data_IF_040825223353
#
_entry.id   IF_040825223353
#
_cell.length_a   1.000
_cell.length_b   1.000
_cell.length_c   1.000
_cell.angle_alpha   90.00
_cell.angle_beta   90.00
_cell.angle_gamma   90.00
#
_symmetry.space_group_name_H-M   'P 1'
#
loop_
_entity.id
_entity.type
_entity.pdbx_description
1 polymer ?
#
# COMPACT_ATOMS: atom_id res chain seq x y z
N UNK A 1 4.95 -35.41 -9.92
CA UNK A 1 6.36 -34.11 -11.01
C UNK A 1 6.33 -33.47 -9.35
N UNK A 2 6.91 -33.42 -8.45
CA UNK A 2 7.44 -32.44 -7.19
C UNK A 2 6.57 -31.11 -7.47
N UNK A 3 5.99 -30.66 -7.17
CA UNK A 3 5.75 -28.62 -6.84
C UNK A 3 7.33 -28.66 -5.87
N UNK A 4 7.84 -27.72 -6.44
CA UNK A 4 8.87 -27.19 -5.72
C UNK A 4 8.28 -25.83 -5.01
N UNK A 5 7.86 -25.84 -4.05
CA UNK A 5 7.22 -25.27 -3.24
C UNK A 5 8.67 -23.81 -3.09
N UNK A 6 8.65 -23.11 -3.74
CA UNK A 6 9.24 -22.15 -3.38
C UNK A 6 8.83 -20.85 -2.31
N UNK A 7 9.74 -21.46 -0.91
CA UNK A 7 9.29 -20.72 0.49
C UNK A 7 9.89 -19.53 -0.07
N UNK A 8 8.86 -18.31 -0.08
CA UNK A 8 9.47 -16.69 -0.48
C UNK A 8 10.13 -16.73 1.20
N UNK A 9 11.26 -16.72 1.14
CA UNK A 9 12.14 -16.41 2.58
C UNK A 9 12.19 -15.00 2.59
N UNK A 10 11.49 -14.32 3.35
CA UNK A 10 11.55 -13.00 3.66
C UNK A 10 13.04 -12.53 4.27
N UNK A 11 14.03 -11.98 3.64
CA UNK A 11 15.11 -11.21 4.11
C UNK A 11 14.68 -10.42 5.42
N UNK A 12 13.62 -9.83 5.73
CA UNK A 12 13.23 -9.12 6.74
C UNK A 12 13.13 -9.58 7.98
N UNK A 13 12.98 -10.63 8.26
CA UNK A 13 12.95 -11.76 9.06
C UNK A 13 13.91 -12.40 9.44
N UNK A 14 14.99 -12.20 8.53
CA UNK A 14 16.50 -13.07 9.15
C UNK A 14 17.06 -12.14 9.68
N UNK A 15 18.36 -12.93 10.66
CA UNK A 15 19.16 -12.47 11.91
C UNK A 15 20.59 -12.50 10.82
N UNK A 16 21.67 -11.52 11.22
CA UNK A 16 22.64 -10.73 10.43
C UNK A 16 23.43 -12.29 9.83
N UNK A 17 23.60 -13.53 11.16
CA UNK A 17 24.40 -14.43 10.59
C UNK A 17 23.41 -15.12 9.51
N UNK A 18 22.62 -14.94 9.32
CA UNK A 18 21.62 -16.16 8.87
C UNK A 18 21.42 -15.45 7.22
N UNK A 19 21.62 -13.98 7.25
CA UNK A 19 21.86 -13.00 5.96
C UNK A 19 23.18 -13.25 5.71
N UNK A 20 24.07 -13.48 6.32
CA UNK A 20 25.44 -14.30 5.70
C UNK A 20 25.98 -15.18 5.30
N UNK A 21 25.59 -16.24 5.89
CA UNK A 21 25.23 -17.40 5.68
C UNK A 21 24.55 -17.79 4.28
N UNK A 22 23.43 -17.30 3.96
CA UNK A 22 22.92 -17.15 2.64
C UNK A 22 23.62 -16.04 1.15
N UNK A 23 24.43 -15.63 1.64
CA UNK A 23 25.35 -14.85 0.75
C UNK A 23 26.63 -15.38 0.64
N UNK A 24 27.04 -16.29 1.81
CA UNK A 24 28.12 -16.69 1.02
C UNK A 24 27.77 -17.73 0.28
N UNK A 25 26.56 -18.24 0.51
CA UNK A 25 26.24 -19.75 -0.68
C UNK A 25 25.74 -19.36 -1.94
N UNK A 26 25.55 -17.69 -2.28
CA UNK A 26 25.67 -17.23 -3.16
C UNK A 26 27.02 -16.78 -3.86
N UNK A 27 28.04 -16.83 -3.45
CA UNK A 27 29.68 -16.86 -3.17
C UNK A 27 30.31 -14.81 -3.23
N UNK A 28 29.32 -14.63 -2.08
CA UNK A 28 29.44 -13.08 -1.75
C UNK A 28 29.89 -13.24 -0.61
N UNK A 29 31.23 -12.31 -0.57
CA UNK A 29 32.29 -12.72 0.60
C UNK A 29 31.80 -11.55 1.38
N UNK A 30 31.21 -12.18 2.22
CA UNK A 30 30.66 -11.41 3.18
C UNK A 30 31.33 -10.53 4.49
N UNK A 31 32.63 -10.81 4.96
CA UNK A 31 33.64 -10.18 5.88
C UNK A 31 33.89 -8.66 5.31
N UNK A 32 33.35 -8.18 4.01
CA UNK A 32 34.23 -6.49 3.49
C UNK A 32 32.77 -5.82 3.27
N UNK A 33 31.73 -6.43 3.93
CA UNK A 33 30.20 -6.03 2.83
C UNK A 33 29.45 -5.10 4.18
N UNK A 34 29.55 -4.98 5.54
CA UNK A 34 28.91 -4.62 6.40
C UNK A 34 27.97 -5.76 7.41
N UNK A 35 28.22 -5.46 8.50
CA UNK A 35 27.28 -5.75 9.94
C UNK A 35 25.75 -5.04 10.02
N UNK A 36 25.44 -4.10 9.00
CA UNK A 36 24.47 -3.69 9.30
C UNK A 36 23.21 -4.29 7.94
N UNK A 37 22.63 -5.32 8.86
CA UNK A 37 21.76 -6.10 9.12
C UNK A 37 20.65 -5.64 7.81
N UNK A 38 20.09 -4.36 7.37
CA UNK A 38 19.19 -3.58 6.55
C UNK A 38 20.08 -3.76 4.94
N UNK A 39 21.38 -3.66 4.77
CA UNK A 39 21.71 -4.00 3.32
C UNK A 39 22.19 -4.96 3.31
N UNK A 40 22.52 -5.83 4.33
CA UNK A 40 22.29 -7.17 3.99
C UNK A 40 20.96 -7.90 3.35
N UNK A 41 19.89 -7.62 3.83
CA UNK A 41 18.61 -7.73 3.77
C UNK A 41 18.63 -7.56 2.42
N UNK A 42 18.95 -6.07 1.81
CA UNK A 42 17.90 -5.74 0.50
C UNK A 42 18.88 -6.14 -0.72
N UNK A 43 20.44 -6.29 -0.44
CA UNK A 43 21.94 -7.29 -1.21
C UNK A 43 20.63 -8.53 -1.79
N UNK A 44 20.34 -9.19 -0.37
CA UNK A 44 19.44 -10.72 -0.98
C UNK A 44 18.34 -10.61 -1.66
N UNK A 45 17.12 -9.67 -1.83
CA UNK A 45 16.03 -8.94 -2.07
C UNK A 45 16.71 -9.05 -3.50
N UNK A 46 17.66 -8.35 -3.94
CA UNK A 46 17.84 -8.17 -5.16
C UNK A 46 18.49 -9.22 -6.04
N UNK A 47 19.39 -9.90 -5.36
CA UNK A 47 19.65 -11.53 -6.03
C UNK A 47 18.61 -12.04 -6.27
N UNK A 48 17.65 -12.51 -5.06
CA UNK A 48 16.59 -13.75 -5.85
C UNK A 48 15.63 -12.70 -6.70
N UNK A 49 15.58 -11.66 -6.90
CA UNK A 49 14.61 -11.05 -8.06
C UNK A 49 15.41 -10.88 -9.69
N UNK A 50 16.82 -10.96 -9.62
CA UNK A 50 17.93 -11.41 -10.43
C UNK A 50 17.42 -12.48 -11.33
N UNK A 51 18.00 -13.40 -10.13
CA UNK A 51 17.61 -15.02 -10.33
C UNK A 51 16.00 -15.36 -10.92
N UNK A 52 15.07 -14.88 -10.33
CA UNK A 52 13.85 -14.88 -11.04
C UNK A 52 13.65 -14.84 -12.47
N UNK A 53 14.13 -13.46 -12.46
CA UNK A 53 14.08 -12.68 -13.91
C UNK A 53 14.99 -13.70 -14.88
N UNK A 54 16.23 -14.42 -14.37
CA UNK A 54 16.37 -15.48 -15.27
C UNK A 54 16.14 -16.59 -15.48
N UNK A 55 15.52 -17.34 -14.50
CA UNK A 55 14.77 -18.72 -14.57
C UNK A 55 13.61 -18.27 -16.17
N UNK A 56 13.03 -17.41 -15.55
CA UNK A 56 11.23 -17.01 -16.72
C UNK A 56 11.95 -17.14 -18.44
N UNK A 57 13.22 -16.16 -18.65
CA UNK A 57 13.80 -16.38 -19.68
C UNK A 57 13.99 -17.59 -20.19
N UNK A 58 14.72 -18.60 -19.45
CA UNK A 58 15.11 -19.95 -19.63
C UNK A 58 14.39 -20.51 -19.80
N UNK A 59 13.10 -20.54 -18.87
CA UNK A 59 11.75 -21.60 -19.32
C UNK A 59 10.96 -20.98 -20.64
N UNK A 60 10.82 -19.85 -21.63
CA UNK A 60 10.63 -19.34 -22.89
C UNK A 60 11.98 -20.00 -23.96
N UNK A 61 12.73 -19.81 -23.71
CA UNK A 61 13.66 -20.46 -24.77
C UNK A 61 13.44 -22.19 -24.83
N UNK A 62 13.44 -23.06 -23.88
CA UNK A 62 13.26 -24.26 -23.79
C UNK A 62 12.22 -24.66 -24.63
N UNK A 63 10.64 -23.98 -24.45
CA UNK A 63 9.45 -24.31 -24.46
C UNK A 63 9.37 -24.22 -26.42
N UNK A 64 10.20 -23.99 -27.04
CA UNK A 64 10.10 -23.47 -28.29
C UNK A 64 10.78 -24.43 -29.26
N UNK A 65 11.69 -25.57 -29.10
CA UNK A 65 12.16 -26.67 -29.76
C UNK A 65 11.55 -27.67 -30.06
N UNK A 66 10.20 -27.91 -30.64
CA UNK A 66 9.53 -28.50 -31.53
C UNK A 66 8.41 -28.55 -32.37
N UNK A 67 8.45 -27.84 -33.50
CA UNK A 67 7.98 -27.99 -34.51
C UNK A 67 8.15 -26.96 -35.78
N UNK A 68 7.63 -27.68 -36.89
CA UNK A 68 8.42 -27.00 -38.37
C UNK A 68 8.03 -25.79 -38.69
N UNK A 69 8.20 -24.74 -38.81
CA UNK A 69 8.08 -23.60 -40.49
C UNK A 69 6.60 -23.37 -40.36
N UNK A 70 6.64 -21.97 -40.73
CA UNK A 70 5.83 -21.38 -42.08
C UNK A 70 4.34 -20.86 -40.92
N UNK A 71 4.80 -19.70 -40.73
CA UNK A 71 3.94 -18.22 -41.28
C UNK A 71 4.14 -17.12 -40.95
N UNK A 72 3.71 -16.38 -41.49
CA UNK A 72 3.49 -14.37 -41.30
C UNK A 72 4.31 -13.27 -40.34
N UNK A 73 5.38 -13.44 -41.01
CA UNK A 73 6.25 -12.14 -40.41
C UNK A 73 4.75 -11.29 -40.17
N UNK A 74 4.37 -10.81 -39.14
CA UNK A 74 3.62 -9.81 -38.56
C UNK A 74 4.33 -9.60 -37.36
N UNK A 75 5.54 -8.50 -37.61
CA UNK A 75 6.49 -7.53 -36.76
C UNK A 75 6.43 -8.01 -35.47
N UNK A 76 7.44 -9.05 -34.71
CA UNK A 76 8.23 -9.33 -33.75
C UNK A 76 7.83 -8.13 -32.71
N UNK A 77 8.03 -7.14 -33.08
CA UNK A 77 7.94 -6.02 -31.93
C UNK A 77 6.95 -6.01 -30.81
N UNK A 78 5.94 -6.41 -31.42
CA UNK A 78 4.27 -6.14 -30.31
C UNK A 78 3.93 -7.27 -29.55
N UNK A 79 4.71 -8.24 -29.38
CA UNK A 79 4.20 -9.71 -28.41
C UNK A 79 4.78 -9.47 -26.61
N UNK A 80 5.36 -8.89 -26.90
CA UNK A 80 5.92 -8.95 -25.02
C UNK A 80 5.17 -8.29 -24.02
N UNK A 81 3.90 -7.66 -24.32
CA UNK A 81 2.81 -6.97 -23.51
C UNK A 81 1.75 -7.33 -24.24
N UNK A 82 1.80 -8.46 -24.47
CA UNK A 82 -0.12 -9.47 -23.93
C UNK A 82 -0.22 -10.17 -22.83
N UNK A 83 -0.59 -8.97 -21.77
CA UNK A 83 -1.31 -9.22 -20.55
C UNK A 83 -2.48 -9.98 -20.85
N UNK A 84 -2.07 -11.05 -20.41
CA UNK A 84 -3.64 -11.98 -20.10
C UNK A 84 -4.90 -11.16 -19.65
N UNK A 85 -5.93 -11.53 -20.78
CA UNK A 85 -7.48 -10.88 -21.12
C UNK A 85 -7.99 -11.18 -18.96
N UNK A 86 -7.34 -10.37 -18.27
CA UNK A 86 -7.62 -10.36 -17.03
C UNK A 86 -6.81 -9.29 -16.14
N UNK A 87 -5.71 -8.46 -16.97
CA UNK A 87 -4.59 -7.65 -15.91
C UNK A 87 -5.23 -6.19 -16.56
N UNK A 88 -5.45 -5.35 -15.10
CA UNK A 88 -6.79 -4.31 -15.23
C UNK A 88 -6.48 -3.53 -16.02
N UNK A 89 -6.75 -3.16 -17.61
CA UNK A 89 -6.94 -2.05 -18.26
C UNK A 89 -7.98 -1.18 -17.19
N UNK A 90 -7.82 0.04 -17.22
CA UNK A 90 -8.47 1.07 -16.39
C UNK A 90 -10.54 0.79 -16.73
N UNK A 91 -10.71 0.57 -17.48
CA UNK A 91 -12.05 -0.09 -18.07
C UNK A 91 -12.27 -0.71 -17.61
N UNK A 92 -11.44 -1.90 -17.22
CA UNK A 92 -11.84 -3.58 -16.85
C UNK A 92 -11.82 -2.84 -14.64
N UNK A 93 -11.64 -1.76 -14.17
CA UNK A 93 -11.06 -1.00 -12.85
C UNK A 93 -12.76 -1.98 -12.73
N UNK A 94 -12.37 -2.44 -11.64
CA UNK A 94 -14.36 -2.84 -10.56
C UNK A 94 -13.75 -2.07 -9.61
N UNK A 95 -14.06 -0.86 -9.16
CA UNK A 95 -13.90 0.27 -8.53
C UNK A 95 -15.07 -0.52 -7.19
N UNK A 96 -14.88 -1.56 -6.32
CA UNK A 96 -15.17 -1.95 -5.16
C UNK A 96 -16.24 -0.75 -4.62
N UNK A 97 -17.08 -0.74 -4.37
CA UNK A 97 -17.71 0.09 -3.44
C UNK A 97 -17.18 1.01 -2.20
N UNK A 98 -16.27 1.47 -2.44
CA UNK A 98 -15.32 2.03 -1.11
C UNK A 98 -16.33 3.21 -1.01
N UNK A 99 -16.80 3.31 0.54
CA UNK A 99 -17.81 4.72 0.65
C UNK A 99 -19.61 3.98 0.74
N UNK A 100 -19.06 2.75 0.92
CA UNK A 100 -20.60 2.21 1.48
C UNK A 100 -20.64 2.08 3.27
N UNK A 101 -19.52 2.78 4.00
CA UNK A 101 -19.99 2.80 5.61
C UNK A 101 -21.03 4.13 5.97
N UNK A 102 -20.86 4.09 7.14
CA UNK A 102 -21.70 5.00 7.63
C UNK A 102 -21.38 6.36 7.29
N UNK A 103 -21.78 7.17 7.11
CA UNK A 103 -21.52 8.75 6.26
C UNK A 103 -21.72 9.48 7.62
N UNK A 104 -21.06 10.54 7.88
CA UNK A 104 -21.37 11.82 8.90
C UNK A 104 -22.68 12.68 8.02
N UNK A 105 -23.67 13.15 9.30
CA UNK A 105 -24.59 13.73 8.52
C UNK A 105 -24.50 14.78 8.39
N UNK A 106 -25.22 15.60 7.24
CA UNK A 106 -24.92 16.81 7.18
C UNK A 106 -24.97 17.73 8.07
N UNK A 107 -25.92 17.60 8.93
CA UNK A 107 -26.01 18.31 10.55
C UNK A 107 -24.32 18.56 11.26
N UNK A 108 -23.67 16.99 11.31
CA UNK A 108 -22.62 16.90 12.11
C UNK A 108 -21.73 17.57 11.26
N UNK A 109 -21.78 17.53 9.73
CA UNK A 109 -20.47 18.14 9.39
C UNK A 109 -20.83 19.74 9.49
N UNK A 110 -22.10 19.95 9.15
CA UNK A 110 -22.39 21.57 9.49
C UNK A 110 -21.85 22.31 11.08
N UNK A 111 -21.98 21.58 11.75
CA UNK A 111 -21.37 21.98 13.09
C UNK A 111 -20.17 21.85 13.52
N UNK A 112 -19.33 20.81 12.79
CA UNK A 112 -18.04 20.66 13.08
C UNK A 112 -17.15 21.87 11.96
N UNK A 113 -17.80 22.52 10.56
CA UNK A 113 -18.00 23.46 9.80
C UNK A 113 -17.75 24.95 10.61
N UNK A 114 -18.69 25.01 11.60
CA UNK A 114 -18.85 26.44 12.48
C UNK A 114 -18.11 25.88 13.58
N UNK A 115 -17.73 25.17 14.33
CA UNK A 115 -16.72 24.87 15.90
C UNK A 115 -15.23 24.88 14.94
N UNK A 116 -14.74 24.62 14.01
CA UNK A 116 -13.66 24.79 13.32
C UNK A 116 -13.72 25.88 12.41
N UNK A 117 -14.26 27.22 12.55
CA UNK A 117 -14.41 28.65 12.01
C UNK A 117 -14.24 29.41 13.46
N UNK A 118 -14.74 29.18 14.13
CA UNK A 118 -15.16 30.32 15.36
C UNK A 118 -13.84 29.30 16.67
N UNK A 119 -12.96 28.55 16.05
CA UNK A 119 -11.64 28.66 16.61
C UNK A 119 -10.61 29.27 16.43
N UNK A 120 -11.16 30.54 15.80
CA UNK A 120 -10.20 31.56 15.19
C UNK A 120 -9.96 32.23 16.45
N UNK A 121 -8.94 31.96 17.21
CA UNK A 121 -7.81 32.80 18.02
C UNK A 121 -6.26 32.98 18.05
N UNK A 122 -6.07 31.81 17.46
CA UNK A 122 -4.42 31.54 17.04
C UNK A 122 -3.77 30.60 15.88
N UNK A 123 -4.09 30.44 15.17
CA UNK A 123 -3.98 29.40 13.63
C UNK A 123 -2.96 28.52 14.42
N UNK A 124 -1.78 29.07 14.54
CA UNK A 124 -0.43 28.09 14.59
C UNK A 124 -0.76 27.31 15.40
N UNK A 125 -0.87 27.00 16.86
CA UNK A 125 -0.29 26.79 18.28
C UNK A 125 -0.97 25.23 18.63
N UNK A 126 -2.69 25.58 18.43
CA UNK A 126 -3.35 24.88 18.52
C UNK A 126 -3.15 23.60 17.55
N UNK A 127 -1.85 22.82 18.21
CA UNK A 127 -1.56 21.23 17.61
C UNK A 127 -3.15 20.57 17.05
N UNK A 128 -3.07 20.09 16.18
CA UNK A 128 -4.67 19.41 15.46
C UNK A 128 -4.94 18.20 16.45
N UNK A 129 -4.14 17.64 17.32
CA UNK A 129 -4.42 17.08 18.43
C UNK A 129 -5.42 17.62 19.53
N UNK A 130 -5.19 18.72 19.71
CA UNK A 130 -6.34 19.38 21.00
C UNK A 130 -7.82 19.52 20.21
N UNK A 131 -7.69 20.03 19.09
CA UNK A 131 -9.18 20.86 17.98
C UNK A 131 -10.17 19.51 17.72
N UNK A 132 -9.62 18.54 17.63
CA UNK A 132 -10.80 17.60 17.19
C UNK A 132 -11.65 17.21 18.55
N UNK A 133 -10.81 16.75 19.73
CA UNK A 133 -11.41 16.36 20.80
C UNK A 133 -11.88 17.46 21.30
N UNK A 134 -11.75 18.88 21.28
CA UNK A 134 -12.36 20.48 21.54
C UNK A 134 -14.15 19.82 20.66
N UNK A 135 -13.86 19.60 19.89
CA UNK A 135 -15.26 19.91 18.68
C UNK A 135 -15.67 18.69 18.96
N UNK A 136 -15.32 17.06 19.65
CA UNK A 136 -15.56 16.15 20.25
C UNK A 136 -16.45 16.36 21.03
N UNK A 137 -16.07 17.32 21.95
CA UNK A 137 -16.95 17.73 22.92
C UNK A 137 -18.27 18.33 23.09
N UNK A 138 -17.80 19.23 22.03
CA UNK A 138 -19.00 20.32 21.60
C UNK A 138 -20.16 19.61 20.92
N UNK A 139 -19.65 18.64 20.43
CA UNK A 139 -20.99 17.71 19.97
C UNK A 139 -21.98 16.69 21.05
N UNK A 140 -21.12 16.51 21.92
CA UNK A 140 -21.56 16.00 22.81
C UNK A 140 -22.64 16.58 24.24
N UNK A 141 -22.37 17.97 23.86
CA UNK A 141 -22.72 18.99 24.75
C UNK A 141 -24.30 19.46 23.72
N UNK A 142 -24.39 19.12 22.38
CA UNK A 142 -25.40 19.01 21.64
C UNK A 142 -26.57 17.90 21.72
N UNK A 143 -25.70 17.11 22.20
CA UNK A 143 -26.57 15.24 22.28
C UNK A 143 -27.16 15.75 23.95
N UNK A 144 -26.54 16.01 24.82
CA UNK A 144 -26.97 16.60 26.05
C UNK A 144 -28.29 17.83 26.43
N UNK A 145 -28.66 18.21 25.30
CA UNK A 145 -29.24 19.22 24.85
C UNK A 145 -30.48 18.43 23.98
N UNK A 146 -30.30 17.57 23.54
CA UNK A 146 -31.26 16.47 22.70
C UNK A 146 -31.44 17.49 20.84
N UNK A 147 -30.19 18.01 20.30
CA UNK A 147 -30.45 18.64 19.19
C UNK A 147 -29.73 17.49 18.33
N UNK A 148 -28.75 16.38 19.02
CA UNK A 148 -28.47 15.32 17.91
C UNK A 148 -28.80 14.08 18.83
N UNK A 149 -27.98 13.14 17.87
CA UNK A 149 -28.72 11.66 18.93
C UNK A 149 -27.17 10.85 19.06
N UNK A 150 -27.08 10.39 19.98
CA UNK A 150 -25.65 9.60 20.07
C UNK A 150 -25.49 9.02 19.41
N UNK A 151 -25.85 8.46 18.80
CA UNK A 151 -25.31 7.29 17.31
C UNK A 151 -24.88 8.48 16.32
N UNK A 152 -24.99 9.72 16.14
CA UNK A 152 -24.58 10.53 15.12
C UNK A 152 -23.08 11.34 15.50
N UNK A 153 -22.71 10.99 16.77
CA UNK A 153 -21.44 11.26 17.31
C UNK A 153 -20.42 10.85 16.45
N UNK A 154 -19.50 11.33 15.41
CA UNK A 154 -18.60 10.30 15.24
C UNK A 154 -17.21 10.40 16.22
N UNK A 155 -16.67 9.22 15.70
CA UNK A 155 -15.07 9.37 16.43
C UNK A 155 -14.16 10.30 16.40
N UNK A 156 -13.58 10.71 17.34
CA UNK A 156 -12.19 11.50 17.72
C UNK A 156 -11.63 11.42 16.38
N UNK A 157 -10.95 10.45 15.85
CA UNK A 157 -10.52 9.86 14.72
C UNK A 157 -11.24 9.96 12.98
N UNK A 158 -12.07 10.29 13.25
CA UNK A 158 -13.23 10.83 11.83
C UNK A 158 -13.13 12.25 11.97
N UNK A 159 -13.43 12.46 13.31
CA UNK A 159 -13.44 14.43 12.85
C UNK A 159 -11.41 14.95 12.46
N UNK A 160 -10.98 14.07 12.96
CA UNK A 160 -9.48 14.21 12.70
C UNK A 160 -9.15 14.06 10.57
N UNK A 161 -9.26 13.01 10.59
CA UNK A 161 -9.67 13.09 9.05
C UNK A 161 -10.26 13.69 8.44
N UNK A 162 -11.57 14.36 8.59
CA UNK A 162 -12.30 15.17 7.97
C UNK A 162 -11.71 16.73 7.99
N UNK A 163 -10.93 16.83 9.25
CA UNK A 163 -9.98 18.50 9.11
C UNK A 163 -8.95 18.34 8.55
N UNK A 164 -8.56 17.23 8.40
CA UNK A 164 -7.11 17.04 7.90
C UNK A 164 -7.41 17.15 6.24
N UNK A 165 -8.83 16.72 5.37
CA UNK A 165 -9.54 16.70 4.00
C UNK A 165 -10.12 18.43 3.88
N UNK A 166 -10.59 18.91 4.98
CA UNK A 166 -11.08 20.33 5.18
C UNK A 166 -10.20 21.34 4.55
N UNK A 167 -8.71 20.73 5.60
CA UNK A 167 -7.77 21.93 5.13
C UNK A 167 -7.08 22.21 3.51
N UNK A 168 -7.17 20.94 2.94
CA UNK A 168 -6.28 20.70 1.86
C UNK A 168 -7.35 21.40 0.24
N UNK A 169 -8.72 21.89 1.17
CA UNK A 169 -9.67 22.31 0.31
C UNK A 169 -9.56 23.95 0.31
#
# INVERSE_FOLDING_TARGET
>A
MEFFFVIEINPNRLTIEELKKKLSDYGIDTDIISDNRVVLAEILQNISNDETSKQVSDMLYNETIDTDLDSRQVSEYKLDFLLSSGWALKENQRFGKKGGGKRMSKNVVSYLEAYFLAGDINKSEKIYGSRNAEMHNELKGLVEGGILEKEEIPKIFTISNWIARYLVK
#
